data_IF_617285239365
#
_entry.id   IF_617285239365
#
_cell.length_a   1.000
_cell.length_b   1.000
_cell.length_c   1.000
_cell.angle_alpha   90.00
_cell.angle_beta   90.00
_cell.angle_gamma   90.00
#
_symmetry.space_group_name_H-M   'P 1'
#
loop_
_entity.id
_entity.type
_entity.pdbx_description
1 polymer ?
#
# COMPACT_ATOMS: atom_id res chain seq x y z
N UNK A 1 13.85 112.37 -5.03
CA UNK A 1 14.88 110.73 -4.38
C UNK A 1 14.24 109.73 -4.58
N UNK A 2 14.52 108.94 -6.11
CA UNK A 2 15.31 107.97 -6.37
C UNK A 2 15.02 106.52 -6.55
N UNK A 3 14.38 106.08 -7.60
CA UNK A 3 14.10 104.62 -8.23
C UNK A 3 15.26 103.77 -8.30
N UNK A 4 15.56 102.93 -7.90
CA UNK A 4 15.42 101.92 -9.16
C UNK A 4 14.73 100.63 -8.70
N UNK A 5 14.63 99.68 -9.50
CA UNK A 5 14.69 99.14 -10.94
C UNK A 5 14.08 97.94 -11.28
N UNK A 6 13.14 97.30 -12.19
CA UNK A 6 13.20 96.06 -12.89
C UNK A 6 14.20 95.76 -13.59
N UNK A 7 15.10 94.42 -13.08
CA UNK A 7 16.23 93.80 -14.06
C UNK A 7 15.15 92.29 -14.04
N UNK A 8 15.22 92.37 -15.28
CA UNK A 8 14.51 91.17 -16.07
C UNK A 8 15.75 90.26 -16.62
N UNK A 9 16.14 89.30 -15.61
CA UNK A 9 17.05 88.24 -16.14
C UNK A 9 16.35 87.01 -17.34
N UNK A 10 16.64 87.15 -17.78
CA UNK A 10 16.55 86.25 -19.35
C UNK A 10 17.09 84.96 -19.22
N UNK A 11 16.72 84.06 -18.48
CA UNK A 11 17.41 82.71 -18.56
C UNK A 11 17.25 81.82 -19.86
N UNK A 12 18.16 81.55 -20.54
CA UNK A 12 18.71 81.24 -21.51
C UNK A 12 18.41 79.33 -21.03
N UNK A 13 17.32 78.99 -21.75
CA UNK A 13 17.25 77.78 -22.17
C UNK A 13 18.02 76.98 -23.15
N UNK A 14 19.08 76.54 -22.38
CA UNK A 14 20.33 75.57 -22.54
C UNK A 14 19.50 74.15 -22.75
N UNK A 15 18.76 73.87 -24.10
CA UNK A 15 18.53 72.47 -24.68
C UNK A 15 19.21 71.58 -24.66
N UNK A 16 20.03 71.04 -23.94
CA UNK A 16 20.95 69.76 -23.79
C UNK A 16 20.13 68.98 -24.75
N UNK A 17 20.80 68.59 -25.80
CA UNK A 17 19.69 67.50 -26.77
C UNK A 17 20.91 65.92 -26.10
N UNK A 18 19.73 65.60 -25.39
CA UNK A 18 19.67 64.23 -25.33
C UNK A 18 19.46 62.97 -26.29
N UNK A 19 20.58 62.71 -26.77
CA UNK A 19 20.94 61.90 -27.65
C UNK A 19 21.51 60.61 -26.86
N UNK A 20 20.90 59.55 -27.24
CA UNK A 20 21.26 57.88 -26.94
C UNK A 20 20.81 57.68 -25.68
N UNK A 21 19.71 57.35 -25.22
CA UNK A 21 18.83 56.74 -24.45
C UNK A 21 17.47 55.77 -24.51
N UNK A 22 17.51 56.39 -25.85
CA UNK A 22 15.94 55.76 -26.67
C UNK A 22 16.00 54.00 -26.90
N UNK A 23 16.52 53.58 -26.61
CA UNK A 23 16.53 51.86 -26.84
C UNK A 23 15.89 50.99 -25.57
N UNK A 24 16.03 51.47 -24.55
CA UNK A 24 15.76 50.93 -23.30
C UNK A 24 14.49 51.34 -22.84
N UNK A 25 13.37 51.25 -22.80
CA UNK A 25 12.32 52.24 -22.10
C UNK A 25 11.89 52.09 -20.85
N UNK A 26 12.16 51.04 -20.64
CA UNK A 26 11.89 50.90 -19.15
C UNK A 26 12.71 49.76 -18.22
N UNK A 27 13.03 49.58 -17.24
CA UNK A 27 13.27 48.60 -16.46
C UNK A 27 13.05 48.85 -14.77
N UNK A 28 11.98 47.45 -14.77
CA UNK A 28 11.00 47.85 -13.00
C UNK A 28 11.38 46.75 -12.72
N UNK A 29 11.38 46.39 -11.35
CA UNK A 29 11.82 45.28 -10.43
C UNK A 29 10.63 45.41 -9.12
N UNK A 30 9.67 44.36 -9.51
CA UNK A 30 8.52 43.83 -8.77
C UNK A 30 8.35 42.64 -7.73
N UNK A 31 8.60 42.72 -6.97
CA UNK A 31 8.65 41.49 -5.61
C UNK A 31 7.49 41.27 -5.16
N UNK A 32 7.19 39.75 -4.67
CA UNK A 32 5.84 39.79 -3.86
C UNK A 32 5.32 40.45 -2.58
N UNK A 33 6.66 40.58 -1.75
CA UNK A 33 6.55 41.16 -0.83
C UNK A 33 8.13 42.18 -0.78
N UNK A 34 8.24 42.78 0.32
CA UNK A 34 9.26 43.49 0.74
C UNK A 34 9.87 42.99 2.18
N UNK A 35 9.04 42.23 3.09
CA UNK A 35 9.38 41.94 4.19
C UNK A 35 9.15 40.39 4.31
N UNK A 36 9.45 40.30 5.66
CA UNK A 36 8.84 38.84 6.46
C UNK A 36 9.87 37.37 5.59
N UNK A 37 11.09 37.50 5.14
CA UNK A 37 11.98 36.74 4.72
C UNK A 37 12.87 36.01 6.30
N UNK A 38 13.42 34.69 6.42
CA UNK A 38 13.70 34.40 7.13
C UNK A 38 15.45 33.38 6.46
N UNK A 39 16.05 33.00 7.38
CA UNK A 39 17.14 32.69 6.92
C UNK A 39 16.50 30.97 5.69
N UNK A 40 17.60 30.77 4.99
CA UNK A 40 17.04 29.76 4.01
C UNK A 40 15.20 29.59 2.76
N UNK A 41 14.97 31.08 3.02
CA UNK A 41 13.64 31.31 2.47
C UNK A 41 14.23 31.86 0.99
N UNK A 42 13.06 31.33 0.02
CA UNK A 42 13.41 31.78 -1.34
C UNK A 42 12.53 33.31 -1.99
N UNK A 43 13.26 34.65 -2.37
CA UNK A 43 13.39 35.77 -2.58
C UNK A 43 13.07 35.29 -4.13
N UNK A 44 12.05 35.93 -4.69
CA UNK A 44 11.44 36.08 -5.91
C UNK A 44 11.20 37.51 -6.34
N UNK A 45 12.24 37.72 -7.56
CA UNK A 45 12.37 39.14 -7.99
C UNK A 45 11.58 39.10 -9.78
N UNK A 46 10.93 39.50 -9.99
CA UNK A 46 10.40 40.18 -11.23
C UNK A 46 11.31 41.16 -12.13
N UNK A 47 11.84 41.07 -12.40
CA UNK A 47 12.28 42.53 -13.62
C UNK A 47 11.59 42.15 -15.29
N UNK A 48 11.02 43.46 -15.21
CA UNK A 48 10.28 43.37 -16.32
C UNK A 48 10.94 44.45 -16.84
N UNK A 49 11.51 44.13 -17.78
CA UNK A 49 12.24 45.21 -19.04
C UNK A 49 11.38 45.77 -20.63
N UNK A 50 11.39 46.96 -20.94
CA UNK A 50 11.04 47.25 -22.23
C UNK A 50 11.69 47.92 -23.03
N UNK A 51 11.83 47.32 -24.25
CA UNK A 51 12.98 47.71 -24.95
C UNK A 51 12.40 47.88 -26.92
N UNK A 52 12.99 48.75 -27.73
CA UNK A 52 12.39 48.82 -28.79
C UNK A 52 12.38 47.59 -29.76
N UNK A 53 11.56 47.75 -30.89
CA UNK A 53 11.27 46.56 -31.60
C UNK A 53 12.43 46.12 -32.28
N UNK A 54 12.82 44.52 -32.49
CA UNK A 54 13.81 44.39 -33.21
C UNK A 54 15.26 43.84 -32.01
N UNK A 55 15.33 44.62 -31.10
CA UNK A 55 16.25 44.37 -30.21
C UNK A 55 15.86 42.82 -29.39
N UNK A 56 16.55 41.83 -29.32
CA UNK A 56 16.67 40.55 -28.85
C UNK A 56 17.53 40.54 -27.26
N UNK A 57 16.81 39.97 -26.21
CA UNK A 57 17.99 39.40 -25.46
C UNK A 57 19.34 38.25 -25.67
N UNK A 58 20.15 39.22 -25.34
CA UNK A 58 21.76 38.05 -25.65
C UNK A 58 21.76 37.12 -23.88
N UNK A 59 21.60 35.90 -24.29
CA UNK A 59 21.46 35.02 -23.28
C UNK A 59 22.67 34.95 -22.82
N UNK A 60 23.70 35.40 -23.18
CA UNK A 60 25.06 35.56 -22.54
C UNK A 60 25.11 36.64 -21.52
N UNK A 61 24.87 37.37 -21.86
CA UNK A 61 24.16 38.66 -20.55
C UNK A 61 23.30 37.85 -19.59
N UNK A 62 22.23 37.39 -19.33
CA UNK A 62 21.73 36.65 -17.81
C UNK A 62 22.76 36.52 -16.89
N UNK A 63 22.53 36.72 -15.81
CA UNK A 63 23.20 36.13 -14.85
C UNK A 63 22.66 34.43 -14.51
N UNK A 64 23.96 34.19 -14.29
CA UNK A 64 24.67 32.43 -14.01
C UNK A 64 23.85 32.07 -12.57
N UNK A 65 23.19 31.31 -12.67
CA UNK A 65 22.73 30.46 -11.30
C UNK A 65 24.01 30.05 -10.45
N UNK A 66 23.96 30.32 -9.38
CA UNK A 66 25.28 29.92 -8.82
C UNK A 66 24.82 30.91 -7.24
N UNK A 67 26.52 31.13 -6.55
CA UNK A 67 26.68 32.12 -5.49
C UNK A 67 27.18 33.37 -5.92
N UNK A 68 26.23 34.60 -5.37
CA UNK A 68 26.67 36.11 -5.72
C UNK A 68 26.97 36.38 -4.32
N UNK A 69 26.72 36.22 -2.98
CA UNK A 69 27.32 36.56 -2.17
C UNK A 69 27.38 35.26 -1.10
N UNK A 70 28.34 35.87 -0.07
CA UNK A 70 28.35 34.64 0.97
C UNK A 70 27.37 34.19 1.87
N UNK A 71 26.07 35.51 1.13
CA UNK A 71 24.50 34.98 2.36
C UNK A 71 23.62 34.47 0.95
N UNK A 72 24.05 34.69 -0.02
CA UNK A 72 22.99 35.15 -1.49
C UNK A 72 23.41 34.03 -2.78
N UNK A 73 22.46 33.14 -2.85
CA UNK A 73 22.56 32.37 -4.13
C UNK A 73 21.52 32.16 -4.86
N UNK A 74 21.72 32.88 -5.91
CA UNK A 74 20.89 32.77 -7.41
C UNK A 74 20.59 31.37 -7.33
N UNK A 75 18.96 30.53 -7.64
CA UNK A 75 18.44 28.98 -7.64
C UNK A 75 18.59 28.69 -8.99
N UNK A 76 17.64 30.36 -9.66
CA UNK A 76 16.92 29.89 -10.90
C UNK A 76 16.58 30.94 -12.11
N UNK A 77 16.51 31.31 -12.70
CA UNK A 77 16.72 32.29 -13.57
C UNK A 77 15.61 31.88 -15.09
N UNK A 78 14.53 32.15 -14.86
CA UNK A 78 13.42 32.40 -15.99
C UNK A 78 13.35 33.40 -16.80
N UNK A 79 13.23 33.32 -18.09
CA UNK A 79 13.04 34.64 -18.86
C UNK A 79 11.91 34.41 -20.03
N UNK A 80 10.75 34.95 -20.35
CA UNK A 80 9.41 34.86 -20.99
C UNK A 80 9.50 36.76 -21.99
N UNK A 81 9.26 36.08 -22.99
CA UNK A 81 9.87 37.64 -24.06
C UNK A 81 8.05 37.51 -24.52
N UNK A 82 7.53 38.94 -24.69
CA UNK A 82 6.11 39.35 -25.42
C UNK A 82 6.70 40.58 -25.88
N UNK A 83 5.63 40.54 -27.24
CA UNK A 83 5.51 41.95 -27.91
C UNK A 83 4.45 42.45 -27.23
N UNK A 84 4.69 43.68 -26.38
CA UNK A 84 3.79 44.38 -26.21
C UNK A 84 3.36 46.18 -27.30
N UNK A 85 2.96 45.99 -28.23
CA UNK A 85 2.36 47.18 -29.08
C UNK A 85 3.35 47.39 -30.13
N UNK A 86 4.24 48.55 -30.03
CA UNK A 86 5.38 48.45 -30.88
C UNK A 86 6.69 48.37 -29.98
N UNK A 87 6.75 47.96 -29.12
CA UNK A 87 7.76 47.36 -28.02
C UNK A 87 7.81 45.81 -28.02
N UNK A 88 9.04 45.69 -27.43
CA UNK A 88 9.34 44.19 -26.80
C UNK A 88 9.30 44.16 -25.31
N UNK A 89 8.41 43.85 -24.44
CA UNK A 89 8.73 42.92 -23.04
C UNK A 89 9.29 41.98 -22.78
N UNK A 90 10.56 42.19 -21.97
CA UNK A 90 11.29 40.89 -21.76
C UNK A 90 11.37 40.48 -19.90
N UNK A 91 10.14 40.03 -19.56
CA UNK A 91 10.23 39.67 -18.31
C UNK A 91 11.29 38.54 -17.84
N UNK A 92 12.14 38.49 -17.05
CA UNK A 92 13.06 37.91 -16.00
C UNK A 92 12.16 37.84 -14.66
N UNK A 93 12.55 36.06 -14.74
CA UNK A 93 11.84 35.25 -13.00
C UNK A 93 12.74 34.82 -12.44
N UNK A 94 13.49 35.21 -11.20
CA UNK A 94 14.76 35.59 -10.81
C UNK A 94 14.29 34.74 -9.11
N UNK A 95 14.90 33.35 -8.63
CA UNK A 95 14.84 33.19 -7.72
C UNK A 95 16.08 32.85 -7.11
N UNK A 96 16.23 33.94 -6.00
CA UNK A 96 17.31 33.53 -4.87
C UNK A 96 16.79 33.17 -3.90
N UNK A 97 17.92 32.37 -2.94
CA UNK A 97 18.41 31.87 -1.84
C UNK A 97 18.93 32.36 -0.52
N UNK A 98 17.80 32.79 0.09
CA UNK A 98 18.72 33.24 1.42
C UNK A 98 19.50 32.85 2.48
N UNK A 99 20.86 32.90 2.80
CA UNK A 99 21.45 32.54 3.87
C UNK A 99 22.03 33.08 4.96
N UNK A 100 21.56 34.39 4.60
CA UNK A 100 21.96 35.65 6.09
C UNK A 100 21.62 35.09 7.49
N UNK A 101 21.74 34.94 8.52
CA UNK A 101 21.67 34.75 9.62
C UNK A 101 21.39 35.87 10.68
N UNK A 102 20.28 36.68 10.12
CA UNK A 102 20.03 38.14 11.48
C UNK A 102 20.07 37.70 12.43
N UNK A 103 20.65 38.65 13.01
CA UNK A 103 20.57 38.84 14.72
C UNK A 103 19.02 40.07 15.01
N UNK A 104 18.97 40.87 13.56
CA UNK A 104 17.85 41.97 13.99
C UNK A 104 17.51 41.94 12.52
N UNK A 105 16.24 42.82 12.98
CA UNK A 105 15.26 42.97 11.52
C UNK A 105 16.35 44.04 10.51
N UNK A 106 16.80 43.32 9.34
CA UNK A 106 17.50 44.33 8.20
C UNK A 106 16.99 44.30 6.80
N UNK A 107 17.44 45.58 6.50
CA UNK A 107 17.63 45.28 4.88
C UNK A 107 19.15 44.92 4.13
N UNK A 108 18.56 43.90 3.41
CA UNK A 108 19.74 42.94 2.49
C UNK A 108 19.64 43.74 0.97
N UNK A 109 20.83 44.11 0.59
CA UNK A 109 20.77 44.65 -0.72
C UNK A 109 20.93 43.75 -1.25
N UNK A 110 20.52 43.21 -2.78
CA UNK A 110 20.73 42.18 -3.98
C UNK A 110 21.42 43.15 -5.15
N UNK A 111 22.80 42.80 -5.52
CA UNK A 111 23.54 43.72 -6.22
C UNK A 111 22.81 43.79 -8.00
N UNK A 112 22.59 45.02 -8.58
CA UNK A 112 22.01 44.99 -9.71
C UNK A 112 23.06 44.05 -10.67
N UNK A 113 22.39 44.23 -11.80
CA UNK A 113 23.62 43.40 -13.33
C UNK A 113 22.71 44.26 -14.58
N UNK A 114 23.68 43.97 -15.69
CA UNK A 114 23.53 44.38 -16.77
C UNK A 114 23.06 43.08 -17.47
N UNK A 115 21.95 43.36 -18.74
CA UNK A 115 21.61 42.62 -19.48
C UNK A 115 21.73 43.48 -20.94
N UNK A 116 22.25 42.84 -21.84
CA UNK A 116 22.70 43.09 -23.34
C UNK A 116 21.63 42.43 -24.20
N UNK A 117 21.21 43.48 -24.99
CA UNK A 117 20.15 43.21 -26.25
C UNK A 117 20.91 43.39 -27.32
N UNK A 118 20.62 42.73 -28.38
CA UNK A 118 21.17 42.91 -29.38
C UNK A 118 20.04 42.70 -30.84
N UNK A 119 20.37 43.86 -31.92
CA UNK A 119 19.50 43.77 -32.96
C UNK A 119 20.74 43.81 -34.51
N UNK A 120 19.87 42.97 -34.90
CA UNK A 120 20.66 42.60 -35.89
C UNK A 120 20.08 43.08 -37.29
N UNK A 121 20.37 44.35 -37.92
CA UNK A 121 19.91 44.67 -38.94
C UNK A 121 21.04 44.17 -40.62
N UNK A 122 20.59 44.81 -41.36
CA UNK A 122 21.33 44.55 -42.87
C UNK A 122 22.61 45.40 -42.80
N UNK A 123 22.89 46.52 -41.82
CA UNK A 123 23.99 47.48 -41.68
C UNK A 123 25.08 47.02 -40.34
N UNK A 124 24.59 45.69 -39.75
CA UNK A 124 25.10 45.56 -38.67
C UNK A 124 24.56 45.02 -37.58
N UNK A 125 25.23 44.94 -36.48
CA UNK A 125 24.63 44.48 -35.69
C UNK A 125 24.66 45.30 -34.37
N UNK A 126 23.56 46.52 -33.85
CA UNK A 126 23.32 47.22 -32.79
C UNK A 126 23.49 46.84 -31.36
N UNK A 127 23.95 47.40 -30.72
CA UNK A 127 24.16 46.35 -28.89
C UNK A 127 23.77 47.51 -28.34
N UNK A 128 23.16 47.46 -27.41
CA UNK A 128 22.33 47.77 -26.01
C UNK A 128 22.28 47.41 -24.73
N UNK A 129 22.84 48.22 -23.57
CA UNK A 129 22.69 47.47 -22.53
C UNK A 129 21.62 48.05 -21.30
N UNK A 130 21.03 47.25 -20.92
CA UNK A 130 19.86 47.47 -19.89
C UNK A 130 20.19 47.41 -18.15
N UNK A 131 20.66 48.41 -17.35
CA UNK A 131 20.95 48.15 -15.85
C UNK A 131 19.64 47.67 -14.82
N UNK A 132 20.03 46.50 -14.71
CA UNK A 132 18.67 46.54 -13.69
C UNK A 132 19.34 46.81 -12.37
N UNK A 133 18.92 47.93 -11.79
CA UNK A 133 19.15 48.81 -10.40
C UNK A 133 19.35 47.74 -9.61
N UNK A 134 20.24 47.64 -8.32
CA UNK A 134 20.17 47.13 -6.94
C UNK A 134 19.04 47.10 -6.36
N UNK A 135 18.89 46.33 -5.72
CA UNK A 135 17.37 46.44 -4.87
C UNK A 135 17.51 45.56 -3.95
N UNK A 136 16.27 45.72 -2.46
CA UNK A 136 16.73 45.49 -1.38
C UNK A 136 15.42 44.97 -0.54
N UNK A 137 15.43 43.83 0.24
CA UNK A 137 14.38 43.00 0.98
C UNK A 137 14.70 42.93 2.59
N UNK A 138 14.13 43.09 3.47
CA UNK A 138 14.11 42.97 4.78
C UNK A 138 14.10 41.07 5.43
N UNK A 139 15.12 41.09 6.27
CA UNK A 139 15.55 39.98 6.71
C UNK A 139 14.74 39.92 8.13
N UNK A 140 14.04 38.67 8.83
CA UNK A 140 13.93 38.55 10.30
C UNK A 140 14.30 37.50 10.69
N UNK A 141 14.83 37.95 12.30
CA UNK A 141 15.97 37.35 12.84
C UNK A 141 14.76 35.85 13.22
N UNK A 142 15.41 34.29 13.16
CA UNK A 142 14.49 33.46 13.67
C UNK A 142 14.48 33.24 15.14
N UNK A 143 15.72 33.97 15.79
CA UNK A 143 15.53 33.81 17.39
C UNK A 143 14.64 35.37 17.49
N UNK A 144 14.38 35.06 19.11
CA UNK A 144 14.05 36.55 19.43
C UNK A 144 15.23 37.01 19.79
N UNK A 145 15.41 38.05 19.52
CA UNK A 145 16.52 39.22 19.73
C UNK A 145 17.38 39.43 21.07
N UNK A 146 15.88 39.87 21.94
CA UNK A 146 16.68 39.73 23.39
C UNK A 146 15.38 39.04 24.16
N UNK A 147 15.72 38.12 24.33
CA UNK A 147 15.06 37.01 24.93
C UNK A 147 14.77 37.40 26.74
N UNK A 148 13.88 37.68 27.51
CA UNK A 148 14.37 37.55 28.79
C UNK A 148 15.75 36.64 29.42
N UNK A 149 16.58 36.82 30.44
CA UNK A 149 17.43 36.43 31.02
C UNK A 149 16.74 34.80 31.92
N UNK A 150 17.18 33.80 31.36
CA UNK A 150 17.10 32.61 32.12
C UNK A 150 18.27 32.12 32.91
N UNK A 151 17.88 31.51 33.94
CA UNK A 151 18.83 30.92 34.93
C UNK A 151 19.40 29.93 34.51
N UNK A 152 18.51 28.90 33.83
CA UNK A 152 18.97 27.35 33.10
C UNK A 152 18.97 27.90 31.48
N UNK A 153 19.79 27.28 30.66
CA UNK A 153 19.35 27.65 29.30
C UNK A 153 18.77 26.91 28.43
N UNK A 154 18.26 25.64 29.11
CA UNK A 154 17.11 24.62 29.50
C UNK A 154 15.47 25.31 29.37
N UNK A 155 15.63 26.33 30.00
CA UNK A 155 14.66 27.74 29.87
C UNK A 155 13.84 27.80 28.30
N UNK A 156 14.96 28.12 27.63
CA UNK A 156 14.74 28.76 26.38
C UNK A 156 14.15 27.65 25.24
N UNK A 157 13.83 26.27 25.71
CA UNK A 157 13.60 25.41 24.98
C UNK A 157 11.99 25.14 25.27
N UNK A 158 11.57 25.25 24.27
CA UNK A 158 10.00 24.86 24.28
C UNK A 158 9.49 23.33 24.79
N UNK A 159 8.75 22.76 25.68
CA UNK A 159 8.16 21.83 25.68
C UNK A 159 8.25 20.99 24.20
N UNK A 160 8.18 20.09 25.13
CA UNK A 160 8.00 18.61 23.50
C UNK A 160 6.54 19.21 22.90
N UNK A 161 5.70 19.03 21.68
CA UNK A 161 4.75 19.24 21.20
C UNK A 161 4.16 18.01 21.48
N UNK A 162 2.62 17.74 22.04
CA UNK A 162 1.57 17.25 22.23
C UNK A 162 1.46 16.76 20.43
N UNK A 163 2.05 15.58 20.40
CA UNK A 163 1.22 14.91 19.12
C UNK A 163 -0.04 14.50 19.23
N UNK A 164 -1.37 14.86 18.23
CA UNK A 164 -2.40 14.42 18.67
C UNK A 164 -2.34 12.65 18.59
N UNK A 165 -2.97 11.76 19.30
CA UNK A 165 -3.20 10.37 19.71
C UNK A 165 -3.69 9.79 18.00
N UNK A 166 -3.11 9.04 16.73
CA UNK A 166 -3.01 8.19 16.28
C UNK A 166 -4.66 7.43 16.58
N UNK A 167 -5.56 7.09 15.80
CA UNK A 167 -7.54 6.47 16.20
C UNK A 167 -6.55 4.84 15.63
N UNK A 168 -6.25 4.40 16.95
CA UNK A 168 -6.12 2.73 16.75
C UNK A 168 -7.58 1.85 16.05
N UNK A 169 -8.62 2.23 16.13
CA UNK A 169 -9.68 1.48 15.95
C UNK A 169 -9.99 0.75 14.51
N UNK A 170 -9.21 1.43 13.33
CA UNK A 170 -9.33 0.74 12.04
C UNK A 170 -7.94 -0.30 11.97
N UNK A 171 -7.05 0.05 12.59
CA UNK A 171 -6.35 -1.78 13.04
C UNK A 171 -6.71 -2.46 13.73
N UNK A 172 -7.43 -2.08 15.07
CA UNK A 172 -8.39 -3.73 16.18
C UNK A 172 -9.37 -3.88 15.03
N UNK A 173 -9.83 -3.35 14.17
CA UNK A 173 -11.32 -4.17 13.79
C UNK A 173 -10.39 -5.00 12.21
N UNK A 174 -9.09 -4.54 11.95
CA UNK A 174 -8.45 -5.45 10.76
C UNK A 174 -8.04 -6.33 12.06
N UNK A 175 -7.44 -6.18 12.58
CA UNK A 175 -6.62 -7.68 13.21
C UNK A 175 -8.07 -8.61 13.81
N UNK A 176 -8.96 -8.20 14.46
CA UNK A 176 -10.21 -8.80 14.50
C UNK A 176 -11.01 -9.16 13.68
N UNK A 177 -11.19 -8.95 11.83
CA UNK A 177 -11.42 -9.46 11.21
C UNK A 177 -10.51 -10.79 10.66
N UNK A 178 -9.12 -10.33 10.63
CA UNK A 178 -8.16 -11.50 10.39
C UNK A 178 -7.88 -12.53 11.19
N UNK A 179 -8.07 -12.34 12.78
CA UNK A 179 -7.96 -13.22 13.60
C UNK A 179 -9.32 -14.13 13.33
N UNK A 180 -10.45 -13.66 12.90
CA UNK A 180 -11.99 -14.08 12.94
C UNK A 180 -12.07 -15.26 11.55
N UNK A 181 -11.01 -14.49 10.05
CA UNK A 181 -10.77 -15.31 9.13
C UNK A 181 -10.17 -16.62 9.19
N UNK A 182 -9.05 -16.72 9.91
CA UNK A 182 -7.83 -17.29 10.72
C UNK A 182 -8.67 -18.67 11.49
N UNK A 183 -9.57 -17.91 12.19
CA UNK A 183 -10.48 -19.32 12.77
C UNK A 183 -11.76 -20.07 12.03
N UNK A 184 -12.05 -19.51 11.35
CA UNK A 184 -12.74 -20.15 10.14
C UNK A 184 -12.20 -20.93 9.53
N UNK A 185 -10.96 -20.43 9.29
CA UNK A 185 -9.77 -21.64 7.98
C UNK A 185 -9.62 -22.62 9.17
N UNK A 186 -9.10 -22.45 10.00
CA UNK A 186 -8.76 -23.44 11.35
C UNK A 186 -10.07 -24.41 11.86
N UNK A 187 -11.04 -24.14 11.94
CA UNK A 187 -12.88 -24.93 11.93
C UNK A 187 -12.63 -25.63 10.84
N UNK A 188 -12.50 -24.88 9.57
CA UNK A 188 -12.50 -25.91 8.07
C UNK A 188 -11.26 -27.01 8.28
N UNK A 189 -9.77 -26.79 8.79
CA UNK A 189 -9.12 -27.74 8.62
C UNK A 189 -9.56 -28.53 10.33
N UNK A 190 -9.45 -28.17 11.19
CA UNK A 190 -10.47 -29.34 11.84
C UNK A 190 -11.45 -29.87 11.75
N UNK A 191 -12.28 -29.85 10.87
CA UNK A 191 -13.00 -30.08 10.24
C UNK A 191 -12.87 -31.36 9.55
N UNK A 192 -11.98 -30.78 8.54
CA UNK A 192 -11.09 -31.99 6.98
C UNK A 192 -10.43 -33.19 8.29
N UNK A 193 -9.76 -32.64 8.61
CA UNK A 193 -8.80 -33.47 9.60
C UNK A 193 -9.46 -34.24 10.42
N UNK A 194 -10.70 -34.41 10.80
CA UNK A 194 -11.41 -34.82 11.65
C UNK A 194 -10.97 -35.05 13.23
N UNK A 195 -10.28 -33.44 13.59
CA UNK A 195 -9.63 -33.53 14.81
C UNK A 195 -10.69 -33.39 15.86
N UNK A 196 -10.45 -33.97 17.28
CA UNK A 196 -11.49 -33.59 18.35
C UNK A 196 -13.01 -33.88 18.30
N UNK A 197 -13.80 -33.29 18.39
CA UNK A 197 -15.10 -33.10 18.38
C UNK A 197 -15.63 -33.87 16.58
N UNK A 198 -14.72 -33.36 15.81
CA UNK A 198 -15.29 -34.05 14.18
C UNK A 198 -14.54 -34.94 13.91
N UNK A 199 -13.55 -35.90 14.94
CA UNK A 199 -13.36 -37.21 14.92
C UNK A 199 -14.64 -38.14 14.95
N UNK A 200 -14.95 -38.77 13.47
CA UNK A 200 -15.93 -39.86 13.63
C UNK A 200 -15.31 -40.90 14.59
N UNK A 201 -16.43 -40.78 15.63
CA UNK A 201 -16.24 -41.97 16.70
C UNK A 201 -16.07 -43.21 15.48
N UNK A 202 -14.77 -43.85 16.25
CA UNK A 202 -14.23 -45.36 16.13
C UNK A 202 -15.74 -45.98 15.42
N UNK A 203 -15.50 -46.36 14.08
CA UNK A 203 -16.90 -46.56 13.20
C UNK A 203 -16.82 -47.69 14.29
N UNK A 204 -18.64 -48.48 13.90
CA UNK A 204 -19.21 -49.73 14.61
C UNK A 204 -19.56 -50.17 12.98
N UNK A 205 -18.36 -50.97 12.58
CA UNK A 205 -18.73 -51.45 11.16
C UNK A 205 -19.84 -52.84 11.21
N UNK A 206 -19.59 -53.35 12.52
CA UNK A 206 -20.60 -54.45 12.78
C UNK A 206 -21.93 -53.71 13.35
N UNK A 207 -22.16 -52.86 14.29
CA UNK A 207 -22.97 -51.87 14.41
C UNK A 207 -23.79 -51.08 13.03
N UNK A 208 -23.18 -51.45 12.32
CA UNK A 208 -23.97 -50.70 10.70
C UNK A 208 -24.38 -51.35 9.90
N UNK A 209 -23.40 -52.69 10.17
CA UNK A 209 -23.81 -54.01 9.45
C UNK A 209 -25.44 -54.94 10.22
N UNK A 210 -25.39 -54.83 11.16
CA UNK A 210 -26.72 -54.95 12.11
C UNK A 210 -27.91 -54.58 11.88
N UNK A 211 -27.69 -53.17 11.45
CA UNK A 211 -28.94 -51.86 11.28
C UNK A 211 -29.71 -52.98 9.93
N UNK A 212 -28.29 -53.01 9.13
CA UNK A 212 -28.84 -52.77 7.80
C UNK A 212 -29.29 -54.01 7.48
N UNK A 213 -29.27 -55.09 8.68
CA UNK A 213 -29.26 -56.62 7.92
C UNK A 213 -30.97 -56.75 8.75
N UNK A 214 -31.25 -55.43 9.66
CA UNK A 214 -32.90 -55.46 10.63
C UNK A 214 -33.64 -55.06 9.62
N UNK A 215 -33.05 -53.65 8.52
CA UNK A 215 -34.22 -53.62 7.62
C UNK A 215 -34.46 -54.11 6.64
N UNK A 216 -33.48 -55.40 6.04
CA UNK A 216 -33.57 -55.93 5.24
C UNK A 216 -34.03 -57.28 5.44
N UNK A 217 -34.78 -58.28 6.78
CA UNK A 217 -35.55 -58.49 7.30
C UNK A 217 -37.12 -58.22 7.19
N UNK A 218 -37.20 -57.04 6.77
CA UNK A 218 -38.39 -56.75 6.30
C UNK A 218 -38.92 -56.59 4.65
N UNK A 219 -38.17 -56.91 4.05
CA UNK A 219 -38.42 -56.71 2.70
C UNK A 219 -38.70 -57.92 2.24
N UNK A 220 -40.11 -58.15 0.93
CA UNK A 220 -40.49 -58.86 0.54
C UNK A 220 -39.60 -60.08 -0.59
N UNK A 221 -38.82 -59.39 -0.62
CA UNK A 221 -37.73 -60.44 -1.62
C UNK A 221 -36.71 -60.78 -0.68
N UNK A 222 -36.84 -62.03 -0.33
CA UNK A 222 -35.86 -62.83 0.40
C UNK A 222 -34.72 -63.36 0.09
N UNK A 223 -34.26 -63.51 -1.72
CA UNK A 223 -33.34 -63.94 -2.05
C UNK A 223 -32.00 -62.71 -2.34
N UNK A 224 -32.74 -61.38 -2.55
CA UNK A 224 -31.69 -60.25 -3.14
C UNK A 224 -31.43 -60.26 -1.40
N UNK A 225 -32.50 -59.93 -0.40
CA UNK A 225 -32.30 -59.60 0.56
C UNK A 225 -30.81 -60.51 1.76
N UNK A 226 -31.15 -61.46 1.05
CA UNK A 226 -30.03 -62.50 1.49
C UNK A 226 -28.66 -62.21 1.16
N UNK A 227 -28.49 -61.72 -0.03
CA UNK A 227 -27.34 -61.53 -0.91
C UNK A 227 -26.88 -60.04 0.13
N UNK A 228 -27.52 -58.97 0.20
CA UNK A 228 -27.25 -57.64 0.45
C UNK A 228 -26.66 -58.17 2.10
N UNK A 229 -27.53 -58.77 2.68
CA UNK A 229 -26.83 -58.93 4.08
C UNK A 229 -25.29 -59.44 4.10
N UNK A 230 -25.20 -60.74 2.71
CA UNK A 230 -24.08 -61.21 3.36
C UNK A 230 -22.67 -60.33 2.89
N UNK A 231 -23.20 -59.26 1.86
CA UNK A 231 -22.15 -58.18 1.28
C UNK A 231 -22.18 -57.04 2.37
N UNK A 232 -23.41 -56.83 3.32
CA UNK A 232 -23.33 -55.80 4.33
C UNK A 232 -22.42 -56.31 5.55
N UNK A 233 -21.88 -57.67 5.82
CA UNK A 233 -21.48 -58.25 6.65
C UNK A 233 -19.89 -58.04 6.39
N UNK A 234 -19.63 -58.42 4.87
CA UNK A 234 -18.08 -58.70 4.55
C UNK A 234 -17.54 -57.23 4.47
N UNK A 235 -18.66 -55.98 3.58
CA UNK A 235 -17.88 -54.55 4.33
C UNK A 235 -17.95 -54.52 5.36
N UNK A 236 -18.08 -54.94 6.75
CA UNK A 236 -18.12 -55.39 8.27
C UNK A 236 -16.41 -55.32 8.27
N UNK A 237 -16.54 -56.42 8.13
CA UNK A 237 -15.09 -57.39 7.71
C UNK A 237 -14.07 -56.62 7.44
N UNK A 238 -13.96 -55.62 6.34
CA UNK A 238 -13.21 -55.73 5.54
C UNK A 238 -13.01 -54.38 6.48
N UNK A 239 -14.01 -52.93 6.89
CA UNK A 239 -13.99 -51.64 7.88
C UNK A 239 -13.02 -51.70 8.97
N UNK A 240 -13.19 -53.38 9.66
CA UNK A 240 -12.35 -53.48 10.52
C UNK A 240 -11.29 -53.97 10.57
N UNK A 241 -10.70 -54.75 9.25
CA UNK A 241 -9.55 -55.09 9.05
C UNK A 241 -8.48 -54.00 8.67
N UNK A 242 -9.27 -53.14 7.87
CA UNK A 242 -8.80 -52.05 7.01
C UNK A 242 -8.46 -52.88 5.64
N UNK A 243 -8.92 -54.24 5.17
CA UNK A 243 -8.51 -54.61 4.14
C UNK A 243 -9.47 -55.80 4.02
N UNK A 244 -9.42 -56.36 2.34
CA UNK A 244 -10.40 -57.23 2.25
C UNK A 244 -10.38 -58.05 2.87
N UNK A 245 -10.88 -59.02 3.40
CA UNK A 245 -11.26 -60.41 4.02
C UNK A 245 -12.14 -61.67 3.65
N UNK A 246 -11.17 -62.58 3.42
CA UNK A 246 -11.57 -63.67 2.08
C UNK A 246 -11.27 -64.52 3.23
N UNK A 247 -12.05 -65.82 2.52
CA UNK A 247 -12.22 -67.05 3.74
C UNK A 247 -10.84 -67.91 4.13
N UNK A 248 -9.97 -67.55 3.10
CA UNK A 248 -8.33 -68.04 3.52
C UNK A 248 -7.30 -67.05 4.51
N UNK A 249 -8.10 -65.77 4.54
CA UNK A 249 -7.55 -64.76 5.75
C UNK A 249 -7.96 -64.94 6.92
N UNK A 250 -8.86 -65.22 7.20
CA UNK A 250 -9.56 -65.61 8.37
C UNK A 250 -8.39 -65.86 9.39
N UNK A 251 -7.87 -66.83 9.51
CA UNK A 251 -6.66 -66.78 10.53
C UNK A 251 -6.48 -65.67 10.82
N UNK A 252 -5.51 -64.87 9.89
CA UNK A 252 -4.67 -63.74 10.28
C UNK A 252 -5.56 -62.76 10.60
N UNK A 253 -6.90 -62.52 10.63
CA UNK A 253 -7.79 -61.48 10.93
C UNK A 253 -7.55 -61.88 12.38
N UNK A 254 -8.39 -63.26 12.79
CA UNK A 254 -8.32 -63.36 14.06
C UNK A 254 -7.49 -63.17 15.21
N UNK A 255 -6.11 -63.20 14.00
CA UNK A 255 -4.54 -62.83 14.73
C UNK A 255 -4.69 -61.45 15.64
N UNK A 256 -4.90 -60.28 14.57
CA UNK A 256 -5.22 -59.39 14.55
C UNK A 256 -6.01 -58.75 15.68
N UNK A 257 -7.33 -59.71 15.70
CA UNK A 257 -8.34 -59.11 16.06
C UNK A 257 -8.49 -59.72 17.12
N UNK A 258 -8.22 -59.88 18.12
CA UNK A 258 -8.12 -61.00 19.58
C UNK A 258 -9.68 -61.48 19.92
N UNK A 259 -10.48 -59.82 20.03
CA UNK A 259 -11.78 -59.63 20.63
C UNK A 259 -12.89 -60.87 19.66
N UNK A 260 -12.59 -60.98 18.67
CA UNK A 260 -13.44 -61.78 17.57
C UNK A 260 -12.97 -63.39 17.71
N UNK A 261 -11.96 -63.83 17.75
CA UNK A 261 -11.57 -65.56 18.26
C UNK A 261 -12.57 -66.11 18.56
N UNK A 262 -13.55 -66.08 19.36
CA UNK A 262 -14.84 -66.85 19.60
C UNK A 262 -15.48 -67.33 18.84
N UNK A 263 -15.87 -65.90 17.73
CA UNK A 263 -16.28 -66.07 16.59
C UNK A 263 -16.33 -66.71 15.74
N UNK A 264 -15.01 -67.46 15.75
CA UNK A 264 -13.78 -67.67 14.34
C UNK A 264 -14.77 -69.01 13.66
N UNK A 265 -15.39 -69.79 14.30
CA UNK A 265 -15.41 -71.19 13.67
C UNK A 265 -17.09 -70.78 12.40
N UNK A 266 -18.17 -69.49 13.26
CA UNK A 266 -18.95 -69.01 12.28
C UNK A 266 -18.77 -68.18 11.65
N UNK A 267 -17.36 -67.50 11.86
CA UNK A 267 -17.25 -66.60 10.17
C UNK A 267 -16.39 -66.79 9.20
N UNK A 268 -16.14 -68.75 9.86
CA UNK A 268 -15.54 -69.62 8.77
C UNK A 268 -16.96 -70.18 8.06
N UNK A 269 -17.65 -70.19 8.58
CA UNK A 269 -19.28 -70.96 8.16
C UNK A 269 -19.92 -70.03 7.36
N UNK A 270 -19.65 -68.85 7.43
CA UNK A 270 -20.58 -67.54 7.04
C UNK A 270 -19.78 -67.11 5.48
N UNK A 271 -18.38 -67.06 5.89
CA UNK A 271 -17.38 -67.05 4.67
C UNK A 271 -17.68 -67.96 3.27
N UNK A 272 -17.51 -69.52 3.74
CA UNK A 272 -18.16 -70.18 3.21
C UNK A 272 -19.54 -70.64 2.65
N UNK A 273 -20.57 -70.11 3.60
CA UNK A 273 -21.70 -69.97 3.02
C UNK A 273 -21.44 -68.20 1.54
N UNK A 274 -20.82 -67.22 2.04
CA UNK A 274 -21.20 -66.20 1.04
C UNK A 274 -19.89 -66.85 -0.06
N UNK A 275 -18.95 -67.49 -0.31
CA UNK A 275 -18.54 -68.32 -1.25
C UNK A 275 -19.24 -69.01 -2.31
N UNK A 276 -20.61 -69.84 -1.54
CA UNK A 276 -21.26 -70.28 -1.95
C UNK A 276 -22.94 -69.01 -3.25
N UNK A 277 -22.68 -68.31 -2.35
CA UNK A 277 -23.73 -67.26 -2.66
C UNK A 277 -23.09 -66.63 -4.18
N UNK A 278 -21.91 -66.15 -3.83
CA UNK A 278 -21.42 -65.42 -5.07
C UNK A 278 -20.55 -66.19 -5.93
N UNK A 279 -20.00 -67.23 -5.52
CA UNK A 279 -18.75 -67.76 -6.50
C UNK A 279 -19.23 -69.35 -6.53
N UNK A 280 -20.23 -69.75 -6.13
CA UNK A 280 -21.06 -71.71 -6.31
C UNK A 280 -22.15 -71.58 -6.97
N UNK A 281 -22.98 -72.32 -5.72
CA UNK A 281 -24.24 -72.88 -6.41
C UNK A 281 -25.56 -71.69 -6.63
N UNK A 282 -25.10 -70.58 -5.97
CA UNK A 282 -26.30 -69.24 -5.94
C UNK A 282 -26.56 -69.53 -4.90
N UNK A 283 -27.48 -67.88 -4.32
CA UNK A 283 -28.02 -67.44 -3.29
C UNK A 283 -28.72 -68.69 -2.69
N UNK A 284 -29.79 -69.04 -3.44
CA UNK A 284 -30.70 -70.24 -2.45
C UNK A 284 -29.71 -71.53 -1.94
N UNK A 285 -28.81 -71.82 -2.56
CA UNK A 285 -27.67 -73.12 -1.41
C UNK A 285 -27.18 -72.79 -0.51
N UNK A 286 -26.53 -71.09 -0.57
CA UNK A 286 -26.13 -70.59 0.93
C UNK A 286 -26.78 -70.51 1.57
N UNK A 287 -28.05 -70.29 1.43
CA UNK A 287 -29.25 -69.76 2.28
C UNK A 287 -29.67 -71.45 3.02
N UNK A 288 -29.94 -71.97 2.47
CA UNK A 288 -29.71 -73.53 2.71
C UNK A 288 -28.70 -74.05 3.62
N UNK A 289 -27.60 -73.32 3.28
CA UNK A 289 -25.83 -73.70 4.23
C UNK A 289 -25.88 -72.83 5.62
N UNK A 290 -26.55 -71.51 5.47
CA UNK A 290 -26.81 -70.71 6.34
C UNK A 290 -28.31 -69.53 6.63
N UNK A 291 -29.18 -69.97 6.91
CA UNK A 291 -30.28 -69.17 7.08
C UNK A 291 -29.74 -67.78 7.60
N UNK A 292 -31.02 -66.97 6.74
CA UNK A 292 -30.80 -65.18 7.51
C UNK A 292 -30.96 -65.26 8.72
N UNK A 293 -31.63 -65.86 9.80
CA UNK A 293 -31.78 -65.59 11.06
C UNK A 293 -30.14 -65.85 11.29
N UNK A 294 -29.18 -66.82 11.29
CA UNK A 294 -28.10 -67.24 12.00
C UNK A 294 -27.49 -66.20 11.04
N UNK A 295 -27.21 -65.60 10.10
CA UNK A 295 -26.48 -64.71 9.78
C UNK A 295 -26.88 -63.46 10.26
N UNK A 296 -27.42 -62.81 11.05
CA UNK A 296 -28.33 -61.72 11.80
C UNK A 296 -28.02 -61.73 13.48
N UNK A 297 -27.55 -62.97 13.49
CA UNK A 297 -27.72 -63.60 15.05
C UNK A 297 -25.71 -63.60 15.18
N UNK A 298 -25.21 -63.91 14.25
CA UNK A 298 -23.77 -63.25 14.13
C UNK A 298 -23.37 -62.35 14.06
N UNK A 299 -24.23 -61.16 12.89
CA UNK A 299 -24.04 -59.95 12.82
C UNK A 299 -24.02 -59.40 14.59
N UNK A 300 -25.21 -59.86 15.14
CA UNK A 300 -25.44 -58.58 16.51
C UNK A 300 -24.53 -59.54 17.78
N UNK A 301 -24.01 -60.61 17.57
CA UNK A 301 -22.70 -60.98 18.66
C UNK A 301 -21.67 -60.34 17.96
N UNK A 302 -21.04 -59.73 16.42
CA UNK A 302 -20.24 -59.14 16.49
C UNK A 302 -20.01 -57.68 16.60
N UNK A 303 -21.58 -57.18 16.68
CA UNK A 303 -21.75 -55.70 17.17
C UNK A 303 -21.69 -55.95 18.70
N UNK A 304 -22.11 -56.54 19.34
CA UNK A 304 -21.63 -56.73 20.47
C UNK A 304 -20.23 -56.99 21.49
N UNK A 305 -19.52 -57.57 20.54
CA UNK A 305 -17.93 -57.90 20.69
C UNK A 305 -17.57 -56.33 20.08
N UNK A 306 -17.90 -55.37 19.25
CA UNK A 306 -17.37 -54.22 18.77
C UNK A 306 -17.75 -53.20 20.05
N UNK A 307 -19.03 -53.21 20.72
CA UNK A 307 -19.23 -52.41 21.80
C UNK A 307 -18.48 -53.38 23.37
N UNK A 308 -17.81 -53.96 23.04
CA UNK A 308 -17.40 -54.61 24.41
C UNK A 308 -15.84 -54.24 24.36
N UNK A 309 -15.03 -54.26 23.29
CA UNK A 309 -13.58 -54.24 22.58
C UNK A 309 -13.40 -52.53 22.29
#
# INVERSE_FOLDING_TARGET
MRRPGLALAAFASVVLASTAQAQVRSVEIRTPRPFGYFLGDLVRAQVDIVVEPGFTLQAASLPQPGPMAYWLDLRDVATEETQAGDARRVRLSLTYQNFYAALDARALEIPGFGLTFVSASDHGATTTTAQVPAWSFNISPLREVQPPAKADPADYMRPDGRVAPLDPQPMRVGAAAFAGLALVALFGLARDRAWGPFRARRGRPFGIAARRLRALAARPDAETAYGEALRALHRGLDATDGRRVLAEDLPGFLERHAAYRPEGPRLAHLLAASRLAFFGAGVPAARAALPFPEVAALTRRLAATERAA
#
